data_IF_315423163041
#
_entry.id   IF_315423163041
#
_cell.length_a   1.000
_cell.length_b   1.000
_cell.length_c   1.000
_cell.angle_alpha   90.00
_cell.angle_beta   90.00
_cell.angle_gamma   90.00
#
_symmetry.space_group_name_H-M   'P 1'
#
loop_
_entity.id
_entity.type
_entity.pdbx_description
1 polymer ?
#
# COMPACT_ATOMS: atom_id res chain seq x y z
N UNK A 1 76.06 -58.68 8.50
CA UNK A 1 75.32 -59.76 8.57
C UNK A 1 73.88 -59.40 8.87
N UNK A 2 73.42 -59.40 7.99
CA UNK A 2 72.19 -60.22 7.11
C UNK A 2 71.24 -60.48 7.63
N UNK A 3 69.96 -59.77 6.90
CA UNK A 3 69.59 -59.78 5.20
C UNK A 3 67.73 -59.83 5.43
N UNK A 4 67.18 -59.60 4.36
CA UNK A 4 66.23 -59.02 4.33
C UNK A 4 65.22 -60.29 4.29
N UNK A 5 63.83 -60.14 4.11
CA UNK A 5 62.66 -60.40 3.80
C UNK A 5 61.38 -60.26 4.13
N UNK A 6 61.02 -59.46 3.68
CA UNK A 6 58.92 -59.80 3.17
C UNK A 6 59.24 -60.08 1.92
N UNK A 7 58.42 -60.74 1.31
CA UNK A 7 56.38 -60.47 1.60
C UNK A 7 56.20 -62.19 1.12
N UNK A 8 54.69 -62.66 1.37
CA UNK A 8 53.73 -63.07 0.96
C UNK A 8 52.49 -62.73 1.27
N UNK A 9 52.32 -62.22 0.10
CA UNK A 9 50.83 -61.97 -0.29
C UNK A 9 49.56 -63.02 0.01
N UNK A 10 48.24 -62.63 -0.15
CA UNK A 10 47.36 -63.57 -0.21
C UNK A 10 46.36 -63.42 0.47
N UNK A 11 44.78 -63.47 0.33
CA UNK A 11 44.00 -62.61 -0.23
C UNK A 11 43.08 -61.51 0.35
N UNK A 12 41.98 -60.93 -0.21
CA UNK A 12 41.11 -60.12 0.40
C UNK A 12 40.23 -60.93 -0.01
N UNK A 13 39.27 -61.73 1.24
CA UNK A 13 38.17 -62.15 1.30
C UNK A 13 37.11 -60.50 0.75
N UNK A 14 36.86 -60.69 -0.68
CA UNK A 14 35.32 -59.76 -0.50
C UNK A 14 34.17 -60.44 0.02
N UNK A 15 33.49 -60.19 0.93
CA UNK A 15 32.38 -60.29 1.45
C UNK A 15 31.78 -59.93 0.63
N UNK A 16 30.47 -60.78 -0.17
CA UNK A 16 29.73 -60.30 -0.98
C UNK A 16 28.30 -59.96 0.45
N UNK A 17 27.68 -59.09 0.28
CA UNK A 17 26.41 -58.90 1.00
C UNK A 17 25.47 -59.87 0.57
N UNK A 18 25.20 -60.50 2.02
CA UNK A 18 23.87 -61.08 1.81
C UNK A 18 22.81 -60.70 0.72
N UNK A 19 22.17 -61.60 0.04
CA UNK A 19 21.11 -61.38 -0.76
C UNK A 19 20.17 -60.77 -0.36
N UNK A 20 19.76 -60.77 1.37
CA UNK A 20 18.45 -60.32 1.95
C UNK A 20 18.97 -58.59 2.30
N UNK A 21 20.22 -58.29 2.35
CA UNK A 21 21.00 -56.74 2.57
C UNK A 21 21.08 -56.32 1.40
N UNK A 22 21.34 -56.67 0.24
CA UNK A 22 20.95 -55.98 -1.02
C UNK A 22 18.84 -55.62 -1.81
N UNK A 23 18.39 -56.76 -0.86
CA UNK A 23 17.36 -56.27 -1.08
C UNK A 23 16.58 -55.27 -0.26
N UNK A 24 17.12 -55.41 1.26
CA UNK A 24 17.04 -54.12 1.75
C UNK A 24 17.30 -52.60 1.62
N UNK A 25 18.65 -52.90 1.00
CA UNK A 25 19.13 -51.15 0.13
C UNK A 25 18.26 -50.83 -1.14
N UNK A 26 17.70 -51.76 -1.61
CA UNK A 26 16.92 -51.61 -2.76
C UNK A 26 15.39 -51.20 -2.38
N UNK A 27 15.21 -51.42 -1.33
CA UNK A 27 13.88 -51.21 -0.71
C UNK A 27 13.96 -49.73 -0.44
N UNK A 28 14.63 -49.39 0.96
CA UNK A 28 15.58 -47.93 1.04
C UNK A 28 15.65 -46.89 0.20
N UNK A 29 16.34 -47.32 -1.08
CA UNK A 29 16.53 -46.26 -2.38
C UNK A 29 15.39 -46.14 -2.93
N UNK A 30 14.07 -47.23 -3.34
CA UNK A 30 13.15 -46.62 -3.49
C UNK A 30 11.84 -46.18 -2.62
N UNK A 31 12.10 -46.17 -1.43
CA UNK A 31 11.62 -45.19 -0.72
C UNK A 31 12.03 -43.63 -0.44
N UNK A 32 13.31 -43.52 -0.57
CA UNK A 32 14.39 -42.46 -0.84
C UNK A 32 13.95 -41.71 -2.09
N UNK A 33 13.55 -42.35 -3.18
CA UNK A 33 13.13 -42.07 -4.57
C UNK A 33 11.72 -41.52 -4.74
N UNK A 34 11.14 -42.58 -3.89
CA UNK A 34 9.84 -41.89 -4.27
C UNK A 34 9.38 -41.32 -3.22
N UNK A 35 10.08 -40.49 -1.69
CA UNK A 35 10.01 -39.76 -1.09
C UNK A 35 10.61 -37.95 -1.96
N UNK A 36 11.48 -38.32 -2.67
CA UNK A 36 11.94 -37.10 -3.30
C UNK A 36 10.78 -36.91 -4.45
N UNK A 37 10.52 -37.64 -5.72
CA UNK A 37 9.14 -37.67 -6.40
C UNK A 37 7.99 -37.01 -5.72
N UNK A 38 7.65 -37.36 -4.50
CA UNK A 38 6.38 -36.91 -3.56
C UNK A 38 6.71 -35.57 -2.77
N UNK A 39 7.81 -35.17 -3.05
CA UNK A 39 8.45 -33.77 -2.55
C UNK A 39 8.68 -33.47 -3.66
N UNK A 40 9.39 -33.50 -5.07
CA UNK A 40 8.65 -32.04 -6.64
C UNK A 40 7.48 -32.91 -6.82
N UNK A 41 6.15 -33.65 -6.48
CA UNK A 41 5.28 -33.54 -6.98
C UNK A 41 4.37 -32.47 -5.94
N UNK A 42 4.57 -32.35 -4.60
CA UNK A 42 3.95 -31.89 -3.76
C UNK A 42 4.06 -30.40 -3.94
N UNK A 43 5.74 -29.92 -3.08
CA UNK A 43 6.33 -29.09 -2.60
C UNK A 43 6.61 -27.56 -3.72
N UNK A 44 6.24 -28.05 -5.11
CA UNK A 44 6.56 -27.72 -6.21
C UNK A 44 5.12 -26.98 -6.87
N UNK A 45 4.02 -27.73 -6.25
CA UNK A 45 2.29 -26.87 -6.42
C UNK A 45 2.32 -25.92 -5.20
N UNK A 46 3.14 -25.78 -4.43
CA UNK A 46 2.70 -24.81 -3.41
C UNK A 46 3.59 -23.61 -3.55
N UNK A 47 4.05 -23.11 -4.42
CA UNK A 47 4.68 -21.95 -4.65
C UNK A 47 3.94 -20.38 -4.88
N UNK A 48 2.57 -20.88 -4.44
CA UNK A 48 1.87 -19.21 -4.97
C UNK A 48 2.58 -18.46 -3.21
N UNK A 49 3.66 -17.54 -3.07
CA UNK A 49 3.68 -16.54 -2.15
C UNK A 49 2.81 -16.43 -1.44
N UNK A 50 2.49 -16.93 0.13
CA UNK A 50 1.09 -15.73 0.65
C UNK A 50 1.14 -13.96 0.32
N UNK A 51 -0.04 -14.93 -0.59
CA UNK A 51 -0.59 -13.61 -1.05
C UNK A 51 -0.62 -12.08 0.11
N UNK A 52 0.32 -11.61 0.65
CA UNK A 52 0.46 -10.36 0.95
C UNK A 52 -0.60 -8.98 0.65
N UNK A 53 -1.39 -9.30 0.92
CA UNK A 53 -2.13 -8.12 0.61
C UNK A 53 -1.98 -6.86 1.84
N UNK A 54 -1.32 -5.93 1.56
CA UNK A 54 -1.68 -4.81 2.54
C UNK A 54 -2.78 -3.99 2.89
N UNK A 55 -3.26 -4.49 3.84
CA UNK A 55 -4.80 -3.79 4.27
C UNK A 55 -4.34 -2.31 5.05
N UNK A 56 -4.65 -1.51 4.11
CA UNK A 56 -4.81 -0.10 4.98
C UNK A 56 -5.66 0.34 6.08
N UNK A 57 -7.06 -0.07 5.54
CA UNK A 57 -8.18 -0.66 6.44
C UNK A 57 -8.36 -1.31 6.85
N UNK A 58 -9.12 -1.21 7.90
CA UNK A 58 -9.80 -2.74 8.33
C UNK A 58 -11.73 -3.10 7.94
N UNK A 59 -11.79 -3.93 8.63
CA UNK A 59 -13.40 -4.84 7.66
C UNK A 59 -14.50 -3.56 8.24
N UNK A 60 -14.07 -2.34 9.71
CA UNK A 60 -14.61 -1.34 9.78
C UNK A 60 -14.27 -0.03 9.18
N UNK A 61 -13.45 -0.16 8.02
CA UNK A 61 -13.40 0.84 7.29
C UNK A 61 -12.46 1.97 8.34
N UNK A 62 -11.22 1.44 9.27
CA UNK A 62 -10.64 2.58 9.76
C UNK A 62 -9.00 2.49 9.51
N UNK A 63 -8.81 2.73 9.64
CA UNK A 63 -7.14 2.95 9.20
C UNK A 63 -6.61 2.53 9.97
N UNK A 64 -5.61 1.79 9.62
CA UNK A 64 -4.85 0.51 9.85
C UNK A 64 -3.65 0.16 9.71
N UNK A 65 -3.26 0.91 8.43
CA UNK A 65 -2.11 1.17 7.71
C UNK A 65 -1.54 2.53 7.30
N UNK A 66 -0.38 2.92 7.42
CA UNK A 66 -0.27 3.99 6.62
C UNK A 66 1.18 4.00 5.72
N UNK A 67 0.63 4.53 4.38
CA UNK A 67 1.93 4.57 3.00
C UNK A 67 3.05 5.23 3.56
N UNK A 68 3.78 4.92 3.84
CA UNK A 68 5.28 5.24 3.86
C UNK A 68 6.48 6.39 3.03
N UNK A 69 5.61 5.79 1.98
CA UNK A 69 6.08 6.65 0.68
C UNK A 69 5.47 7.97 0.83
N UNK A 70 4.98 8.63 1.41
CA UNK A 70 4.26 9.52 1.61
C UNK A 70 4.70 10.61 2.46
N UNK A 71 5.64 10.45 3.52
CA UNK A 71 5.98 10.57 4.94
C UNK A 71 8.15 10.61 4.53
N UNK A 72 8.50 11.14 3.71
CA UNK A 72 9.72 10.86 3.26
C UNK A 72 10.95 10.64 4.98
N UNK A 73 10.41 11.80 6.05
CA UNK A 73 11.38 11.98 7.05
C UNK A 73 10.94 10.68 7.95
N UNK A 74 9.58 10.21 8.18
CA UNK A 74 9.17 9.46 9.20
C UNK A 74 9.41 8.05 8.40
N UNK A 75 9.66 7.88 7.22
CA UNK A 75 10.23 6.36 6.20
C UNK A 75 11.95 6.56 6.73
N UNK A 76 12.27 7.33 6.55
CA UNK A 76 13.58 7.13 7.24
C UNK A 76 14.00 7.19 8.19
N UNK A 77 13.30 7.21 9.26
CA UNK A 77 13.98 6.89 10.86
C UNK A 77 12.58 5.45 10.91
N UNK A 78 12.28 5.20 10.04
CA UNK A 78 11.31 3.42 10.50
C UNK A 78 12.43 2.67 9.65
N UNK A 79 12.70 2.84 8.48
CA UNK A 79 14.12 1.96 8.15
C UNK A 79 15.93 2.17 8.81
N UNK A 80 15.55 3.60 9.63
CA UNK A 80 17.03 3.43 10.43
C UNK A 80 16.43 2.80 12.10
N UNK A 81 15.26 2.67 12.36
CA UNK A 81 15.11 1.76 13.37
C UNK A 81 15.21 0.61 13.04
N UNK A 82 14.55 -0.23 11.71
CA UNK A 82 14.60 -1.57 11.33
C UNK A 82 15.90 -2.10 11.78
N UNK A 83 17.20 -1.04 10.60
CA UNK A 83 18.32 -1.38 11.00
C UNK A 83 18.80 -1.13 11.77
N UNK A 84 18.69 -0.69 13.02
CA UNK A 84 19.30 -0.46 14.26
C UNK A 84 18.39 -1.82 15.41
N UNK A 85 17.71 -2.72 14.46
CA UNK A 85 17.11 -3.26 15.58
C UNK A 85 15.91 -2.55 16.77
N UNK A 86 15.51 -1.90 16.64
CA UNK A 86 14.62 -1.09 17.32
C UNK A 86 15.48 -0.16 18.80
N UNK A 87 16.80 -1.02 18.22
CA UNK A 87 17.53 -0.53 20.03
C UNK A 87 17.72 1.14 20.17
N UNK A 88 17.88 1.85 19.44
CA UNK A 88 18.53 3.27 19.81
C UNK A 88 17.03 4.53 19.05
N UNK A 89 16.50 3.61 18.16
CA UNK A 89 15.87 4.88 17.85
C UNK A 89 14.08 4.18 18.33
N UNK A 90 13.65 5.83 18.89
CA UNK A 90 12.21 5.75 19.27
C UNK A 90 11.21 6.25 18.45
N UNK A 91 10.64 5.09 17.73
CA UNK A 91 9.51 5.02 17.24
C UNK A 91 8.09 5.50 17.86
N UNK A 92 8.27 4.85 19.09
CA UNK A 92 7.27 4.68 20.15
C UNK A 92 6.43 6.11 20.51
N UNK A 93 7.18 7.43 20.12
CA UNK A 93 6.52 8.93 20.23
C UNK A 93 6.66 9.45 19.02
N UNK A 94 5.22 9.55 18.69
CA UNK A 94 5.20 9.92 17.09
C UNK A 94 4.15 11.61 16.92
N UNK A 95 4.97 13.04 17.30
CA UNK A 95 4.27 14.24 17.87
C UNK A 95 4.02 14.62 16.83
N UNK A 96 2.78 15.53 16.79
CA UNK A 96 1.61 15.97 16.12
C UNK A 96 1.90 16.60 15.17
N UNK A 97 1.88 16.85 13.82
CA UNK A 97 2.96 17.91 12.70
C UNK A 97 4.20 17.68 12.41
N UNK A 98 5.01 16.82 13.31
CA UNK A 98 6.25 16.50 12.82
C UNK A 98 6.51 15.98 11.64
N UNK A 99 5.96 14.45 11.16
CA UNK A 99 5.71 13.85 10.09
C UNK A 99 4.56 14.39 8.93
N UNK A 100 4.73 15.33 7.54
CA UNK A 100 3.77 15.80 7.00
C UNK A 100 3.78 14.93 5.32
N UNK A 101 3.28 14.82 4.79
CA UNK A 101 3.07 14.64 3.60
C UNK A 101 3.62 15.65 3.00
N UNK A 102 4.42 15.67 2.11
CA UNK A 102 4.98 16.98 1.20
C UNK A 102 3.63 17.24 0.22
N UNK A 103 3.62 18.35 0.43
CA UNK A 103 2.43 19.01 -1.01
C UNK A 103 3.30 19.19 -2.53
N UNK A 104 3.00 18.45 -3.08
CA UNK A 104 3.83 19.03 -4.67
C UNK A 104 4.08 20.70 -4.85
N UNK A 105 5.02 21.60 -4.94
CA UNK A 105 4.77 22.81 -5.44
C UNK A 105 4.43 23.08 -6.91
N UNK A 106 4.08 22.48 -7.31
CA UNK A 106 3.24 22.63 -8.54
C UNK A 106 1.81 22.62 -8.32
N UNK A 107 1.60 21.59 -7.90
CA UNK A 107 -0.35 21.62 -7.05
C UNK A 107 -0.56 22.97 -6.33
N UNK A 108 0.37 23.29 -5.55
CA UNK A 108 0.48 24.79 -4.99
C UNK A 108 0.20 26.16 -5.83
N UNK A 109 1.14 25.92 -6.70
CA UNK A 109 1.35 27.29 -7.86
C UNK A 109 -0.08 27.15 -8.90
N UNK A 110 -0.56 25.70 -9.04
CA UNK A 110 -2.04 25.67 -9.72
C UNK A 110 -3.04 26.31 -8.96
N UNK A 111 -3.32 25.40 -7.73
CA UNK A 111 -4.20 26.19 -6.94
C UNK A 111 -4.05 27.82 -6.85
N UNK A 112 -3.01 28.31 -6.88
CA UNK A 112 -2.82 29.55 -6.77
C UNK A 112 -3.20 30.67 -7.92
N UNK A 113 -2.64 30.23 -8.99
CA UNK A 113 -3.17 30.52 -10.33
C UNK A 113 -4.96 30.19 -10.50
N UNK A 114 -5.39 29.20 -10.14
CA UNK A 114 -6.71 29.04 -10.41
C UNK A 114 -7.31 30.12 -9.21
N UNK A 115 -7.14 30.21 -7.99
CA UNK A 115 -7.65 31.55 -7.28
C UNK A 115 -7.21 32.66 -8.22
N UNK A 116 -6.14 33.05 -8.72
CA UNK A 116 -5.99 34.48 -8.86
C UNK A 116 -7.27 34.28 -10.50
N UNK A 117 -7.47 33.33 -11.32
CA UNK A 117 -8.43 33.68 -12.84
C UNK A 117 -9.92 34.02 -11.75
N UNK A 118 -10.19 33.79 -10.90
CA UNK A 118 -11.82 34.21 -10.59
C UNK A 118 -11.75 35.77 -10.82
N UNK A 119 -12.33 35.68 -11.22
CA UNK A 119 -13.00 37.64 -11.60
C UNK A 119 -13.77 38.09 -10.61
N UNK A 120 -13.69 39.33 -10.28
CA UNK A 120 -14.77 39.76 -9.56
C UNK A 120 -15.69 40.40 -10.20
N UNK A 121 -16.13 40.03 -11.55
CA UNK A 121 -17.18 40.03 -12.06
C UNK A 121 -17.90 38.48 -12.07
N UNK A 122 -16.98 37.59 -12.34
CA UNK A 122 -17.61 36.23 -11.97
C UNK A 122 -18.32 35.87 -10.30
N UNK A 123 -18.06 36.85 -9.54
CA UNK A 123 -18.20 36.57 -8.42
C UNK A 123 -19.29 37.62 -8.11
N UNK A 124 -19.70 38.68 -8.65
CA UNK A 124 -20.86 39.80 -8.70
C UNK A 124 -21.82 38.88 -9.13
N UNK A 125 -21.78 38.07 -10.36
CA UNK A 125 -22.75 37.11 -11.19
C UNK A 125 -23.21 36.32 -10.37
N UNK A 126 -22.59 35.47 -9.32
CA UNK A 126 -22.75 34.37 -8.16
C UNK A 126 -23.53 35.29 -7.23
N UNK A 127 -23.29 35.81 -6.64
CA UNK A 127 -24.01 36.88 -5.16
C UNK A 127 -25.00 37.35 -6.10
N UNK A 128 -25.47 37.41 -7.48
CA UNK A 128 -26.44 38.03 -7.92
C UNK A 128 -27.55 36.69 -7.82
N UNK A 129 -26.83 35.69 -8.41
CA UNK A 129 -27.49 34.64 -8.92
C UNK A 129 -28.00 34.03 -7.25
N UNK A 130 -27.55 33.77 -6.44
CA UNK A 130 -27.92 33.41 -4.87
C UNK A 130 -28.60 34.85 -4.41
N UNK A 131 -28.63 35.98 -4.63
CA UNK A 131 -29.68 37.00 -4.00
C UNK A 131 -30.81 36.68 -5.20
N UNK A 132 -31.00 36.08 -5.86
CA UNK A 132 -32.22 35.97 -6.79
C UNK A 132 -33.01 34.91 -6.44
N UNK A 133 -32.27 33.59 -6.15
CA UNK A 133 -32.71 32.54 -5.63
C UNK A 133 -33.17 32.59 -4.18
N UNK A 134 -32.32 33.33 -3.81
CA UNK A 134 -32.78 33.44 -1.87
C UNK A 134 -34.16 34.53 -2.36
N UNK A 135 -34.37 35.30 -2.96
CA UNK A 135 -35.45 36.54 -3.13
C UNK A 135 -36.81 35.44 -3.20
N UNK A 136 -36.01 34.03 -4.28
CA UNK A 136 -37.34 33.56 -5.04
C UNK A 136 -37.86 32.86 -3.77
N UNK A 137 -37.14 32.23 -3.41
CA UNK A 137 -37.00 31.07 -1.82
C UNK A 137 -38.22 31.80 -0.80
N UNK A 138 -37.94 32.96 -0.57
CA UNK A 138 -38.92 33.61 0.20
C UNK A 138 -39.75 34.15 -0.02
N UNK A 139 -39.83 34.60 -1.54
CA UNK A 139 -41.19 34.82 -2.15
C UNK A 139 -42.24 33.72 -2.29
N UNK A 140 -41.90 32.66 -2.37
CA UNK A 140 -42.34 31.27 -2.60
C UNK A 140 -43.14 30.26 -1.51
N UNK A 141 -42.62 30.73 -0.62
CA UNK A 141 -43.21 29.87 0.83
C UNK A 141 -43.84 30.75 2.28
N UNK A 142 -45.07 31.05 2.70
CA UNK A 142 -45.69 31.62 3.41
C UNK A 142 -44.98 31.04 4.96
N UNK A 143 -44.07 29.80 4.92
CA UNK A 143 -43.92 29.52 6.34
C UNK A 143 -41.86 30.35 6.59
N UNK A 144 -41.69 30.86 7.27
CA UNK A 144 -40.60 30.92 7.27
C UNK A 144 -39.34 29.81 7.16
N UNK A 145 -39.33 29.05 8.62
CA UNK A 145 -38.49 27.30 7.98
C UNK A 145 -38.27 27.43 7.09
N UNK A 146 -39.33 26.37 6.21
CA UNK A 146 -39.54 26.26 5.16
C UNK A 146 -38.34 27.38 3.86
N UNK A 147 -39.16 28.27 3.59
CA UNK A 147 -38.09 29.29 3.33
C UNK A 147 -36.58 29.36 3.34
N UNK A 148 -36.40 29.42 4.40
CA UNK A 148 -34.95 29.61 4.93
C UNK A 148 -34.02 28.01 4.92
N UNK A 149 -34.60 26.80 4.68
CA UNK A 149 -34.15 25.65 4.17
C UNK A 149 -33.64 25.87 2.68
N UNK A 150 -34.98 26.48 2.27
CA UNK A 150 -34.69 26.32 0.16
C UNK A 150 -33.88 27.33 -0.11
N UNK A 151 -33.40 28.53 0.82
CA UNK A 151 -32.58 29.72 0.22
C UNK A 151 -30.94 29.21 0.98
N UNK A 152 -30.74 28.12 1.72
CA UNK A 152 -29.68 27.32 2.20
C UNK A 152 -29.36 26.16 0.53
N UNK A 153 -30.49 25.67 0.88
CA UNK A 153 -29.79 24.40 -0.46
C UNK A 153 -29.72 25.05 -1.65
N UNK A 154 -30.90 26.07 -1.84
CA UNK A 154 -30.45 26.98 -3.02
C UNK A 154 -28.69 27.87 -3.31
N UNK A 155 -28.48 28.29 -2.60
CA UNK A 155 -26.86 28.81 -1.95
C UNK A 155 -26.11 27.81 -2.28
N UNK A 156 -26.06 26.57 -1.55
CA UNK A 156 -25.30 25.24 -1.13
C UNK A 156 -25.22 24.46 -3.07
N UNK A 157 -26.36 25.06 -3.43
CA UNK A 157 -26.19 23.93 -5.02
C UNK A 157 -25.68 25.14 -6.50
N UNK A 158 -26.27 26.52 -5.96
CA UNK A 158 -25.09 27.29 -6.41
C UNK A 158 -23.89 27.47 -6.41
N UNK A 159 -23.49 27.48 -5.06
CA UNK A 159 -21.70 27.53 -4.74
C UNK A 159 -21.35 26.35 -5.37
N UNK A 160 -21.37 25.31 -5.34
CA UNK A 160 -21.46 23.90 -5.54
C UNK A 160 -20.91 24.03 -7.07
N UNK A 161 -22.05 24.10 -7.74
CA UNK A 161 -22.35 23.85 -9.42
C UNK A 161 -21.12 25.15 -9.95
N UNK A 162 -21.08 26.49 -9.06
CA UNK A 162 -19.98 27.50 -9.97
C UNK A 162 -18.89 27.55 -9.58
N UNK A 163 -19.01 27.38 -8.18
CA UNK A 163 -17.47 27.52 -8.06
C UNK A 163 -16.52 26.02 -7.48
N UNK A 164 -17.56 25.24 -6.91
CA UNK A 164 -16.53 24.05 -6.15
C UNK A 164 -16.36 23.06 -7.27
N UNK A 165 -17.38 22.75 -8.07
CA UNK A 165 -17.06 21.68 -9.05
C UNK A 165 -16.20 22.00 -10.37
N UNK A 166 -16.14 23.18 -10.45
CA UNK A 166 -15.17 23.90 -12.09
C UNK A 166 -13.79 23.43 -11.55
N UNK A 167 -13.58 24.30 -10.26
CA UNK A 167 -12.40 24.34 -9.37
C UNK A 167 -11.67 22.60 -9.17
N UNK A 168 -12.86 21.74 -9.07
CA UNK A 168 -12.63 20.25 -8.38
C UNK A 168 -11.91 19.88 -9.93
N UNK A 169 -12.84 20.03 -11.41
CA UNK A 169 -12.51 18.92 -12.25
C UNK A 169 -11.24 20.21 -13.27
N UNK A 170 -10.75 21.21 -12.83
CA UNK A 170 -9.71 21.69 -13.01
C UNK A 170 -8.61 20.93 -12.67
N UNK A 171 -8.72 20.99 -10.99
CA UNK A 171 -7.30 20.09 -10.26
C UNK A 171 -7.52 18.64 -10.93
N UNK A 172 -8.48 17.95 -10.96
CA UNK A 172 -8.42 16.69 -11.43
C UNK A 172 -7.47 15.82 -12.66
N UNK A 173 -7.44 17.04 -13.59
CA UNK A 173 -6.38 16.07 -14.55
C UNK A 173 -4.70 16.15 -14.53
N UNK A 174 -4.45 17.84 -13.81
CA UNK A 174 -3.03 17.49 -12.71
C UNK A 174 -3.03 16.63 -11.54
N UNK A 175 -3.80 16.10 -10.75
CA UNK A 175 -3.90 15.36 -10.07
C UNK A 175 -3.96 13.59 -10.19
N UNK A 176 -4.58 13.80 -11.79
CA UNK A 176 -3.88 12.14 -12.36
C UNK A 176 -2.68 11.88 -12.63
N UNK A 177 -2.04 12.90 -13.20
CA UNK A 177 -0.90 13.12 -14.16
C UNK A 177 0.05 12.94 -13.04
N UNK A 178 0.06 13.65 -11.71
CA UNK A 178 0.80 13.46 -10.54
C UNK A 178 0.54 12.15 -9.83
N UNK A 179 1.30 11.30 -10.29
CA UNK A 179 1.54 9.73 -9.43
C UNK A 179 1.54 9.59 -8.13
N UNK A 180 0.63 10.03 -7.25
CA UNK A 180 0.70 10.71 -5.78
C UNK A 180 0.52 9.51 -4.54
#
# INVERSE_FOLDING_TARGET
MTENAQPKKNKSVKEQPSTTTRLRNLTFIKEVVKYFMDFLETDFHKRHNPKRTVKFRNDSNLLVGIDLSKYTRFRKLVFEAINQGFRKVNVNRIERGVYRANIPVDLLQLTKIQSQKLTEQEIDRLLDGIAKGVAKAVSSKKEYDRALTAAFEYTQTTLKNELVHPFIRFLEKPLHNLSL
#
